data_IF_651798583313
#
_entry.id   IF_651798583313
#
_cell.length_a   1.000
_cell.length_b   1.000
_cell.length_c   1.000
_cell.angle_alpha   90.00
_cell.angle_beta   90.00
_cell.angle_gamma   90.00
#
_symmetry.space_group_name_H-M   'P 1'
#
loop_
_entity.id
_entity.type
_entity.pdbx_description
1 polymer ?
#
# COMPACT_ATOMS: atom_id res chain seq x y z
N UNK A 1 -7.46 4.31 28.10
CA UNK A 1 -7.15 4.92 26.53
C UNK A 1 -8.43 4.67 25.90
N UNK A 2 -8.50 5.92 24.91
CA UNK A 2 -9.17 6.29 24.05
C UNK A 2 -9.70 5.51 22.56
N UNK A 3 -11.05 5.14 22.07
CA UNK A 3 -11.02 4.22 21.14
C UNK A 3 -11.80 5.59 20.13
N UNK A 4 -12.08 6.98 20.76
CA UNK A 4 -12.89 7.70 19.66
C UNK A 4 -11.67 8.90 18.98
N UNK A 5 -12.22 8.96 17.62
CA UNK A 5 -11.40 9.61 16.78
C UNK A 5 -11.62 11.01 17.17
N UNK A 6 -10.26 11.91 16.80
CA UNK A 6 -9.82 13.15 17.12
C UNK A 6 -11.27 14.06 15.81
N UNK A 7 -11.60 15.28 16.33
CA UNK A 7 -11.96 16.12 15.05
C UNK A 7 -11.60 16.41 13.87
N UNK A 8 -10.35 16.19 13.46
CA UNK A 8 -9.56 16.37 12.60
C UNK A 8 -9.69 14.85 12.02
N UNK A 9 -9.40 13.43 12.81
CA UNK A 9 -9.38 12.16 12.19
C UNK A 9 -10.88 12.23 11.40
N UNK A 10 -12.01 12.41 11.91
CA UNK A 10 -13.14 12.34 11.53
C UNK A 10 -13.26 12.96 9.98
N UNK A 11 -13.11 14.30 10.18
CA UNK A 11 -12.59 15.02 9.23
C UNK A 11 -12.27 14.47 7.88
N UNK A 12 -10.42 14.42 7.99
CA UNK A 12 -9.91 13.74 7.12
C UNK A 12 -10.61 12.08 6.59
N UNK A 13 -11.23 11.18 7.19
CA UNK A 13 -11.63 10.43 7.11
C UNK A 13 -13.00 10.22 6.19
N UNK A 14 -13.95 11.54 6.60
CA UNK A 14 -14.85 11.90 5.93
C UNK A 14 -15.12 11.91 4.53
N UNK A 15 -13.68 13.13 4.50
CA UNK A 15 -13.29 13.54 3.20
C UNK A 15 -12.60 12.61 2.09
N UNK A 16 -12.02 11.71 2.78
CA UNK A 16 -11.68 10.20 2.04
C UNK A 16 -12.74 9.26 1.44
N UNK A 17 -13.44 9.17 2.43
CA UNK A 17 -14.80 8.10 1.84
C UNK A 17 -15.51 8.80 1.52
N UNK A 18 -15.69 10.16 1.14
CA UNK A 18 -16.50 10.86 -0.40
C UNK A 18 -15.95 10.49 -1.31
N UNK A 19 -14.75 11.08 -1.08
CA UNK A 19 -14.02 10.48 -2.26
C UNK A 19 -14.15 9.64 -3.22
N UNK A 20 -13.87 8.41 -2.26
CA UNK A 20 -13.98 6.86 -2.56
C UNK A 20 -15.19 6.54 -3.02
N UNK A 21 -16.11 7.00 -2.05
CA UNK A 21 -17.66 6.78 -2.85
C UNK A 21 -18.13 7.61 -4.15
N UNK A 22 -17.41 8.65 -4.61
CA UNK A 22 -17.93 9.91 -5.54
C UNK A 22 -17.12 9.33 -6.62
N UNK A 23 -15.52 9.04 -6.38
CA UNK A 23 -14.55 8.90 -7.94
C UNK A 23 -14.07 8.06 -7.86
N UNK A 24 -14.41 6.61 -6.28
CA UNK A 24 -13.29 5.55 -6.87
C UNK A 24 -14.58 4.29 -7.35
N UNK A 25 -15.52 4.09 -6.71
CA UNK A 25 -16.84 3.56 -6.38
C UNK A 25 -17.14 2.97 -7.79
N UNK A 26 -18.07 4.20 -8.58
CA UNK A 26 -18.27 4.39 -10.02
C UNK A 26 -17.42 3.63 -10.95
N UNK A 27 -16.38 4.02 -10.65
CA UNK A 27 -15.38 3.86 -11.82
C UNK A 27 -14.67 2.07 -12.07
N UNK A 28 -15.01 1.67 -10.64
CA UNK A 28 -13.91 0.89 -10.13
C UNK A 28 -13.95 -0.57 -11.10
N UNK A 29 -15.40 -0.88 -11.81
CA UNK A 29 -15.41 -2.04 -12.63
C UNK A 29 -14.92 -2.04 -13.96
N UNK A 30 -14.71 -0.91 -14.50
CA UNK A 30 -14.44 -0.11 -15.70
C UNK A 30 -12.73 -0.59 -15.69
N UNK A 31 -12.28 0.35 -14.72
CA UNK A 31 -10.80 0.61 -14.60
C UNK A 31 -10.14 -0.56 -13.94
N UNK A 32 -11.01 -1.72 -13.56
CA UNK A 32 -10.54 -3.00 -13.30
C UNK A 32 -10.28 -3.91 -14.38
N UNK A 33 -11.08 -3.50 -15.34
CA UNK A 33 -11.55 -4.44 -16.61
C UNK A 33 -10.31 -4.12 -18.20
N UNK A 34 -10.46 -2.97 -17.65
CA UNK A 34 -9.44 -2.01 -18.53
C UNK A 34 -7.61 -2.41 -18.24
N UNK A 35 -7.34 -3.00 -16.88
CA UNK A 35 -6.17 -3.12 -16.18
C UNK A 35 -5.33 -2.08 -16.22
N UNK A 36 -6.08 -0.65 -15.88
CA UNK A 36 -5.27 0.32 -16.15
C UNK A 36 -5.74 1.51 -14.79
N UNK A 37 -4.88 2.60 -14.76
CA UNK A 37 -5.05 3.55 -14.02
C UNK A 37 -5.49 5.21 -14.75
N UNK A 38 -6.74 5.54 -13.82
CA UNK A 38 -6.60 7.45 -14.17
C UNK A 38 -5.99 8.24 -14.56
N UNK A 39 -5.16 9.13 -15.24
CA UNK A 39 -4.44 9.65 -14.99
C UNK A 39 -5.13 11.26 -14.25
N UNK A 40 -6.43 11.40 -14.81
CA UNK A 40 -7.61 12.31 -14.18
C UNK A 40 -7.71 12.31 -12.65
N UNK A 41 -7.90 10.80 -12.11
CA UNK A 41 -8.10 10.53 -10.68
C UNK A 41 -7.00 10.67 -10.29
N UNK A 42 -6.25 10.12 -10.51
CA UNK A 42 -4.69 10.59 -9.80
C UNK A 42 -4.49 12.60 -9.76
N UNK A 43 -4.59 12.79 -10.80
CA UNK A 43 -4.48 14.59 -10.27
C UNK A 43 -5.71 14.97 -9.74
N UNK A 44 -6.73 14.37 -9.48
CA UNK A 44 -7.78 15.01 -8.45
C UNK A 44 -7.35 14.75 -6.83
N UNK A 45 -6.89 13.17 -7.02
CA UNK A 45 -6.68 12.96 -5.80
C UNK A 45 -5.31 13.93 -5.21
N UNK A 46 -4.33 14.55 -5.67
CA UNK A 46 -3.20 15.11 -5.96
C UNK A 46 -3.59 16.23 -5.20
N UNK A 47 -4.98 17.38 -6.23
CA UNK A 47 -5.64 18.53 -5.85
C UNK A 47 -6.17 18.66 -4.72
N UNK A 48 -6.57 17.56 -3.69
CA UNK A 48 -7.11 16.88 -2.64
C UNK A 48 -6.09 17.07 -1.22
N UNK A 49 -4.70 16.84 -1.79
CA UNK A 49 -3.88 16.59 -0.74
C UNK A 49 -3.68 15.02 -0.85
N UNK A 50 -4.69 13.63 -1.00
CA UNK A 50 -4.61 12.95 -0.92
C UNK A 50 -3.67 11.69 -1.18
N UNK A 51 -2.48 12.29 -2.11
CA UNK A 51 -1.15 11.52 -2.60
C UNK A 51 0.03 12.18 -1.40
N UNK A 52 -0.75 13.76 -0.70
CA UNK A 52 1.04 14.45 0.09
C UNK A 52 0.06 14.26 1.71
N UNK A 53 -0.76 13.73 2.37
CA UNK A 53 -1.42 13.80 3.21
C UNK A 53 -0.35 13.81 4.48
N UNK A 54 0.89 13.17 3.95
CA UNK A 54 1.48 12.36 5.33
C UNK A 54 2.85 13.13 4.99
N UNK A 55 3.00 14.05 4.06
CA UNK A 55 4.07 14.76 4.06
C UNK A 55 4.31 16.21 5.12
N UNK A 56 5.17 16.28 5.87
CA UNK A 56 4.83 17.41 7.07
C UNK A 56 4.71 18.75 6.14
N UNK A 57 3.81 19.86 7.10
CA UNK A 57 3.28 21.00 6.23
C UNK A 57 4.27 22.19 5.89
N UNK A 58 5.56 21.96 6.70
CA UNK A 58 6.91 22.44 6.00
C UNK A 58 7.41 21.94 4.79
N UNK A 59 6.85 20.93 4.31
CA UNK A 59 7.21 20.73 3.02
C UNK A 59 6.21 20.98 1.85
N UNK A 60 4.71 20.78 2.48
CA UNK A 60 3.86 21.30 1.61
C UNK A 60 2.27 20.52 1.50
N UNK A 61 2.75 19.37 2.55
CA UNK A 61 1.69 18.54 3.16
C UNK A 61 0.98 18.79 3.76
N UNK A 62 0.14 17.50 4.58
CA UNK A 62 -0.90 17.50 5.26
C UNK A 62 -0.19 16.99 7.10
N UNK A 63 1.18 16.84 6.93
CA UNK A 63 1.51 16.02 8.63
C UNK A 63 0.55 15.67 9.35
N UNK A 64 -0.07 14.66 8.87
CA UNK A 64 -1.17 13.68 9.51
C UNK A 64 -0.33 12.11 9.90
N UNK A 65 -1.34 12.24 11.04
CA UNK A 65 -0.67 11.04 12.18
C UNK A 65 -0.72 9.79 11.03
N UNK A 66 0.26 8.55 11.33
CA UNK A 66 -0.29 7.13 10.86
C UNK A 66 -1.45 6.82 10.98
N UNK A 67 -1.81 6.93 12.29
CA UNK A 67 -3.06 6.62 12.42
C UNK A 67 -4.01 6.88 11.86
N UNK A 68 -4.02 8.37 10.75
CA UNK A 68 -4.89 9.60 10.09
C UNK A 68 -4.78 8.33 8.63
N UNK A 69 -3.74 8.26 8.37
CA UNK A 69 -3.31 7.51 7.27
C UNK A 69 -3.66 6.53 6.86
N UNK A 70 -3.86 5.79 8.00
CA UNK A 70 -4.49 4.57 8.15
C UNK A 70 -5.87 4.69 7.93
N UNK A 71 -6.79 5.77 8.17
CA UNK A 71 -8.10 6.19 8.31
C UNK A 71 -8.17 6.03 6.62
N UNK A 72 -7.51 7.02 5.79
CA UNK A 72 -8.00 7.95 4.79
C UNK A 72 -7.64 6.54 3.56
N UNK A 73 -6.29 5.36 4.09
CA UNK A 73 -6.30 4.12 3.51
C UNK A 73 -7.51 3.23 3.68
N UNK A 74 -7.71 3.07 4.49
CA UNK A 74 -9.26 2.21 5.02
C UNK A 74 -9.81 2.81 3.93
N UNK A 75 -10.71 4.37 3.67
CA UNK A 75 -11.41 4.60 2.63
C UNK A 75 -11.34 5.11 1.91
N UNK A 76 -10.30 5.02 0.97
CA UNK A 76 -10.07 4.93 -0.53
C UNK A 76 -10.17 3.75 -0.48
N UNK A 77 -9.48 2.42 0.10
CA UNK A 77 -9.74 1.01 -0.46
C UNK A 77 -10.73 0.53 -0.23
N UNK A 78 -11.52 0.81 0.68
CA UNK A 78 -13.29 0.52 0.36
C UNK A 78 -13.68 0.74 -0.89
N UNK A 79 -13.69 2.10 -1.12
CA UNK A 79 -14.11 2.65 -2.67
C UNK A 79 -13.71 2.10 -4.07
N UNK A 80 -12.13 1.55 -3.75
CA UNK A 80 -11.35 0.52 -4.80
C UNK A 80 -10.38 0.83 -4.57
N UNK A 81 -9.76 -0.61 -4.10
CA UNK A 81 -8.21 -0.56 -3.39
C UNK A 81 -7.47 -0.79 -4.73
N UNK A 82 -7.69 -1.26 -6.05
CA UNK A 82 -6.96 -0.92 -7.19
C UNK A 82 -6.85 0.22 -7.87
N UNK A 83 -7.83 0.95 -7.42
CA UNK A 83 -7.64 2.89 -8.07
C UNK A 83 -7.03 3.76 -6.74
N UNK A 84 -6.95 2.94 -5.26
CA UNK A 84 -6.42 3.63 -4.19
C UNK A 84 -4.92 3.71 -4.20
N UNK A 85 -4.53 2.04 -4.62
CA UNK A 85 -3.18 1.89 -4.62
C UNK A 85 -2.16 2.42 -4.83
N UNK A 86 -2.13 3.21 -6.28
CA UNK A 86 -1.60 3.76 -6.82
C UNK A 86 -1.27 5.80 -6.20
N UNK A 87 -2.60 6.06 -5.76
CA UNK A 87 -2.55 7.09 -4.71
C UNK A 87 -1.57 6.77 -3.23
N UNK A 88 -1.52 5.84 -2.57
CA UNK A 88 -0.83 5.49 -1.52
C UNK A 88 0.31 5.06 -1.87
N UNK A 89 1.02 4.73 -3.05
CA UNK A 89 2.38 4.22 -3.40
C UNK A 89 2.68 5.77 -3.45
N UNK A 90 2.38 6.83 -4.09
CA UNK A 90 2.92 8.03 -4.03
C UNK A 90 3.84 8.87 -2.51
N UNK A 91 3.50 7.87 -1.69
CA UNK A 91 4.02 8.12 0.07
C UNK A 91 4.88 7.34 0.13
N UNK A 92 5.25 6.70 -0.76
CA UNK A 92 6.50 5.20 -0.41
C UNK A 92 7.67 5.88 -0.55
N UNK A 93 8.13 6.59 -0.59
CA UNK A 93 9.49 7.72 -0.41
C UNK A 93 9.53 8.50 0.44
N UNK A 94 8.36 9.01 0.80
CA UNK A 94 8.02 9.91 2.16
C UNK A 94 8.74 9.64 2.74
N UNK A 95 8.82 8.38 4.01
CA UNK A 95 9.34 7.95 4.98
C UNK A 95 10.94 8.14 4.83
N UNK A 96 11.32 7.28 3.94
CA UNK A 96 12.63 7.07 3.64
C UNK A 96 13.57 8.30 3.61
N UNK A 97 12.85 9.35 2.74
CA UNK A 97 13.02 10.80 2.33
C UNK A 97 13.19 11.32 3.73
N UNK A 98 12.15 11.14 4.60
CA UNK A 98 11.93 12.12 5.82
C UNK A 98 13.29 11.92 6.67
N UNK A 99 13.62 10.40 6.55
CA UNK A 99 14.49 9.81 7.68
C UNK A 99 16.10 9.95 7.04
N UNK A 100 16.09 9.82 5.98
CA UNK A 100 17.43 9.63 5.69
C UNK A 100 17.87 10.52 4.23
N UNK A 101 17.32 11.18 4.10
CA UNK A 101 17.32 12.64 3.19
C UNK A 101 18.09 13.77 4.07
N UNK A 102 18.75 14.58 3.27
CA UNK A 102 19.21 15.48 3.66
C UNK A 102 18.56 16.67 3.40
N UNK A 103 18.24 18.15 3.57
CA UNK A 103 17.71 18.76 3.42
C UNK A 103 17.23 19.82 2.56
N UNK A 104 18.47 19.45 1.63
CA UNK A 104 18.49 19.89 0.31
C UNK A 104 17.30 18.80 -0.64
N UNK A 105 17.77 17.64 -0.29
CA UNK A 105 16.49 16.25 -0.69
C UNK A 105 15.17 16.22 -0.60
N UNK A 106 14.87 16.98 1.21
CA UNK A 106 13.69 16.87 1.95
C UNK A 106 12.71 17.84 0.82
N UNK A 107 13.74 19.16 0.23
CA UNK A 107 13.20 20.43 0.27
C UNK A 107 12.71 20.12 -1.11
N UNK A 108 13.84 19.31 -2.44
CA UNK A 108 13.24 19.22 -3.20
C UNK A 108 12.29 18.20 -3.61
N UNK A 109 12.34 17.13 -3.01
CA UNK A 109 11.45 16.11 -3.32
C UNK A 109 9.98 15.85 -2.81
N UNK A 110 10.02 16.42 -1.50
CA UNK A 110 8.66 16.22 -0.62
C UNK A 110 7.97 17.46 -1.25
N UNK A 111 8.47 18.47 -1.55
CA UNK A 111 7.41 19.44 -2.02
C UNK A 111 7.23 19.22 -3.08
N UNK A 112 7.83 18.40 -4.40
CA UNK A 112 7.33 18.58 -5.26
C UNK A 112 6.47 17.61 -5.31
N UNK A 113 6.29 16.13 -4.16
CA UNK A 113 5.49 15.05 -4.22
C UNK A 113 3.75 15.85 -2.97
N UNK A 114 4.25 16.68 -2.72
CA UNK A 114 3.41 17.73 -2.37
C UNK A 114 2.65 18.76 -2.66
N UNK A 115 3.43 18.89 -3.90
CA UNK A 115 2.49 19.62 -5.15
C UNK A 115 0.96 19.41 -5.81
N UNK A 116 0.21 20.31 -5.59
CA UNK A 116 -1.81 20.00 -6.53
C UNK A 116 -1.35 19.65 -7.42
N UNK A 117 -0.34 19.98 -8.46
CA UNK A 117 0.10 18.72 -9.80
C UNK A 117 0.35 17.33 -9.52
N UNK A 118 0.14 16.86 -8.28
CA UNK A 118 1.23 15.80 -8.42
C UNK A 118 2.43 15.44 -8.83
N UNK A 119 2.83 14.24 -8.04
CA UNK A 119 4.34 13.86 -8.45
C UNK A 119 4.13 12.44 -7.93
N UNK A 120 3.99 11.81 -9.12
CA UNK A 120 3.62 9.79 -9.16
C UNK A 120 5.50 9.25 -8.98
N UNK A 121 5.14 8.82 -7.43
CA UNK A 121 5.90 8.29 -7.22
C UNK A 121 6.24 6.37 -6.76
N UNK A 122 7.43 5.68 -6.40
CA UNK A 122 7.09 4.62 -6.46
C UNK A 122 8.76 4.03 -5.70
N UNK A 123 8.40 2.65 -5.26
CA UNK A 123 9.64 1.71 -4.76
C UNK A 123 10.08 0.91 -4.76
N UNK A 124 11.39 0.69 -5.40
CA UNK A 124 11.77 -0.56 -6.39
C UNK A 124 13.01 -1.33 -5.63
N UNK A 125 12.50 -2.41 -5.16
CA UNK A 125 13.82 -3.89 -4.48
C UNK A 125 13.19 -4.87 -4.95
N UNK A 126 12.14 -5.14 -5.36
CA UNK A 126 12.17 -7.03 -5.95
C UNK A 126 12.49 -6.61 -7.24
N UNK A 127 13.29 -7.89 -7.77
CA UNK A 127 13.64 -8.17 -9.04
C UNK A 127 13.21 -9.84 -9.30
N UNK A 128 12.94 -10.47 -10.89
CA UNK A 128 12.80 -11.63 -10.97
C UNK A 128 12.96 -12.77 -10.03
N UNK A 129 14.37 -12.51 -9.43
CA UNK A 129 15.08 -13.64 -8.96
C UNK A 129 15.11 -13.59 -7.02
N UNK A 130 14.86 -12.18 -6.62
CA UNK A 130 14.42 -11.85 -5.37
C UNK A 130 13.56 -11.36 -5.07
N UNK A 131 12.15 -11.53 -4.73
CA UNK A 131 11.39 -10.67 -3.53
C UNK A 131 11.37 -10.68 -2.23
N UNK A 132 10.89 -11.72 -1.56
CA UNK A 132 11.00 -12.31 0.38
C UNK A 132 12.25 -12.01 0.50
N UNK A 133 13.74 -12.41 -0.06
CA UNK A 133 14.86 -12.34 0.06
C UNK A 133 15.19 -10.81 -0.36
N UNK A 134 15.05 -9.56 0.01
CA UNK A 134 15.45 -8.12 -0.20
C UNK A 134 17.21 -8.10 -0.19
N UNK A 135 17.87 -8.69 0.80
CA UNK A 135 19.16 -9.18 0.66
C UNK A 135 19.91 -9.73 -0.31
N UNK A 136 18.80 -10.40 -1.15
CA UNK A 136 19.66 -11.41 -2.32
C UNK A 136 19.61 -10.49 -3.26
N UNK A 137 18.75 -9.16 -3.87
CA UNK A 137 18.97 -8.82 -4.97
C UNK A 137 20.23 -8.45 -5.63
N UNK A 138 20.21 -8.48 -6.88
CA UNK A 138 21.19 -8.25 -7.67
C UNK A 138 21.59 -7.12 -8.90
N UNK A 139 20.46 -6.10 -8.75
CA UNK A 139 20.95 -4.82 -9.41
C UNK A 139 21.99 -4.58 -9.42
N UNK A 140 22.69 -3.91 -9.70
CA UNK A 140 23.99 -3.45 -9.38
C UNK A 140 24.14 -1.82 -9.56
N UNK A 141 24.96 -0.88 -8.72
CA UNK A 141 25.37 0.32 -9.14
C UNK A 141 27.15 0.36 -8.78
N UNK A 142 27.98 0.70 -9.49
CA UNK A 142 28.93 1.47 -9.71
C UNK A 142 29.47 3.10 -9.78
N UNK A 143 30.21 3.18 -9.24
CA UNK A 143 31.05 4.65 -9.25
C UNK A 143 31.16 5.59 -10.55
N UNK A 144 31.30 6.08 -11.03
CA UNK A 144 31.93 6.57 -12.13
C UNK A 144 31.96 8.53 -11.98
N UNK A 145 32.86 8.87 -11.52
CA UNK A 145 33.53 10.13 -11.55
C UNK A 145 32.97 10.53 -10.05
N UNK A 146 31.73 11.83 -10.19
CA UNK A 146 30.49 12.09 -9.36
C UNK A 146 29.11 11.81 -9.13
N UNK A 147 29.44 10.75 -10.46
CA UNK A 147 28.56 10.01 -10.58
C UNK A 147 28.17 8.14 -9.84
N UNK A 148 26.98 7.51 -9.97
CA UNK A 148 26.64 5.97 -10.05
C UNK A 148 25.89 5.71 -11.37
N UNK A 149 26.61 4.54 -11.66
CA UNK A 149 26.05 3.90 -12.36
C UNK A 149 25.14 2.70 -12.77
N UNK A 150 23.77 2.42 -12.70
CA UNK A 150 22.81 1.72 -12.33
C UNK A 150 22.69 0.86 -13.46
N UNK A 151 22.93 -0.42 -13.18
CA UNK A 151 22.19 -1.61 -14.41
C UNK A 151 21.32 -2.56 -13.53
N UNK A 152 20.11 -3.11 -14.23
CA UNK A 152 19.76 -4.73 -13.88
C UNK A 152 18.07 -4.37 -13.81
N UNK A 153 17.31 -4.83 -13.43
CA UNK A 153 15.49 -4.76 -13.66
C UNK A 153 15.02 -4.94 -12.19
N UNK A 154 13.92 -4.17 -12.46
CA UNK A 154 13.40 -4.24 -11.15
C UNK A 154 11.96 -4.52 -11.62
N UNK A 155 11.14 -5.46 -10.89
CA UNK A 155 9.91 -6.33 -11.18
C UNK A 155 8.90 -5.87 -10.29
N UNK A 156 7.54 -6.21 -10.68
CA UNK A 156 6.80 -6.17 -9.58
C UNK A 156 6.18 -4.68 -9.09
N UNK A 157 6.85 -3.23 -9.59
CA UNK A 157 6.74 -2.03 -9.27
C UNK A 157 5.88 -1.64 -9.36
N UNK A 158 5.00 -1.24 -8.02
CA UNK A 158 4.07 -0.12 -7.92
C UNK A 158 3.94 0.96 -8.69
N UNK A 159 3.34 1.77 -9.64
CA UNK A 159 3.42 2.87 -10.02
C UNK A 159 4.82 2.46 -10.92
N UNK A 160 5.68 1.24 -11.31
CA UNK A 160 6.61 0.60 -11.93
C UNK A 160 7.24 1.52 -13.65
N UNK A 161 5.85 2.53 -13.83
CA UNK A 161 6.20 2.61 -15.36
C UNK A 161 5.68 4.44 -15.35
N UNK A 162 4.87 4.43 -14.61
CA UNK A 162 4.34 5.89 -14.56
C UNK A 162 4.49 6.65 -13.57
N UNK A 163 5.44 6.26 -12.64
CA UNK A 163 6.16 7.04 -11.64
C UNK A 163 7.03 8.21 -11.91
N UNK A 164 7.11 9.30 -11.37
CA UNK A 164 8.13 10.26 -11.67
C UNK A 164 9.76 10.47 -11.27
N UNK A 165 9.49 9.76 -9.99
CA UNK A 165 10.48 9.49 -8.81
C UNK A 165 10.05 8.11 -8.24
N UNK A 166 11.36 7.11 -8.74
CA UNK A 166 11.37 6.12 -8.46
C UNK A 166 12.41 5.89 -6.54
N UNK A 167 12.32 5.27 -5.74
CA UNK A 167 13.61 5.09 -4.91
C UNK A 167 13.92 3.78 -5.31
N UNK A 168 14.83 3.23 -6.21
CA UNK A 168 15.42 2.32 -6.51
C UNK A 168 16.74 1.16 -5.29
N UNK A 169 16.84 0.30 -5.40
CA UNK A 169 17.97 -0.66 -4.14
C UNK A 169 18.58 -1.13 -5.35
N UNK A 170 19.94 -0.67 -4.62
CA UNK A 170 21.13 -1.72 -6.30
C UNK A 170 22.23 -1.80 -4.94
N UNK A 171 23.02 -2.91 -5.63
CA UNK A 171 24.46 -3.49 -4.79
C UNK A 171 25.61 -2.48 -4.78
N UNK A 172 26.19 -2.05 -4.76
CA UNK A 172 27.31 -1.07 -4.46
C UNK A 172 28.68 -1.62 -3.97
N UNK A 173 29.49 -2.28 -4.29
CA UNK A 173 30.46 -2.96 -3.83
C UNK A 173 29.98 -3.91 -2.73
N UNK A 174 29.08 -4.76 -3.37
CA UNK A 174 27.95 -6.26 -2.37
C UNK A 174 27.03 -5.72 -1.24
N UNK A 175 27.28 -4.28 -1.04
CA UNK A 175 26.25 -3.72 0.11
C UNK A 175 24.99 -2.74 -0.91
N UNK A 176 24.24 -2.92 -0.36
CA UNK A 176 22.84 -2.56 -0.61
C UNK A 176 22.68 -0.92 -0.44
N UNK A 177 22.29 -0.44 -1.62
CA UNK A 177 22.33 1.40 -1.52
C UNK A 177 21.18 1.79 -2.15
N UNK A 178 20.92 3.02 -1.70
CA UNK A 178 19.67 3.42 -1.78
C UNK A 178 19.70 4.95 -2.89
N UNK A 179 18.96 5.19 -4.25
CA UNK A 179 18.51 6.03 -5.23
C UNK A 179 17.85 6.62 -6.06
N UNK A 180 17.27 7.60 -5.62
CA UNK A 180 16.02 8.45 -6.01
C UNK A 180 16.32 8.83 -7.64
N UNK A 181 15.63 7.78 -8.15
CA UNK A 181 15.56 7.77 -9.62
C UNK A 181 14.44 8.72 -10.25
N UNK A 182 14.77 9.67 -11.27
CA UNK A 182 13.75 10.42 -12.36
C UNK A 182 13.32 9.33 -13.26
N UNK A 183 12.24 9.60 -13.74
CA UNK A 183 11.72 8.99 -14.72
C UNK A 183 12.26 10.38 -15.76
N UNK A 184 13.25 9.04 -16.78
CA UNK A 184 13.80 10.10 -17.92
C UNK A 184 14.96 10.53 -17.75
N UNK A 185 15.71 9.86 -16.89
CA UNK A 185 17.38 9.94 -16.19
C UNK A 185 17.78 8.82 -17.42
N UNK A 186 19.10 9.24 -18.27
CA UNK A 186 19.92 8.60 -19.14
C UNK A 186 19.79 6.89 -18.64
N UNK A 187 19.33 6.04 -19.45
CA UNK A 187 19.50 4.72 -19.27
C UNK A 187 18.30 4.09 -18.08
N UNK A 188 17.52 4.83 -18.13
CA UNK A 188 16.47 4.08 -16.92
C UNK A 188 15.13 4.23 -18.36
N UNK A 189 14.69 2.72 -18.26
CA UNK A 189 13.49 3.02 -18.85
C UNK A 189 12.25 1.88 -18.28
N UNK A 190 11.09 2.28 -18.79
CA UNK A 190 9.82 1.75 -18.41
C UNK A 190 9.70 0.30 -18.89
N UNK A 191 9.72 -0.80 -18.38
CA UNK A 191 9.32 -1.90 -19.36
C UNK A 191 7.99 -2.63 -19.39
N UNK A 192 7.86 -4.04 -18.96
CA UNK A 192 6.28 -4.06 -19.20
C UNK A 192 5.43 -3.64 -18.36
N UNK A 193 4.22 -3.58 -18.02
CA UNK A 193 3.08 -3.84 -17.30
C UNK A 193 2.48 -5.12 -17.21
N UNK A 194 2.49 -5.58 -15.81
CA UNK A 194 2.07 -6.72 -15.50
C UNK A 194 0.77 -7.02 -15.81
N UNK A 195 0.52 -8.49 -15.94
CA UNK A 195 -1.20 -8.55 -15.42
C UNK A 195 -1.32 -9.41 -14.51
N UNK A 196 -1.99 -9.35 -13.55
CA UNK A 196 -2.56 -9.42 -12.14
C UNK A 196 -3.74 -10.13 -12.17
N UNK A 197 -4.05 -10.79 -10.84
CA UNK A 197 -5.13 -11.17 -10.75
C UNK A 197 -6.24 -10.34 -9.77
N UNK A 198 -5.49 -9.67 -8.94
CA UNK A 198 -6.61 -8.46 -8.14
C UNK A 198 -5.14 -7.21 -8.28
N UNK A 199 -6.21 -5.88 -7.86
CA UNK A 199 -5.59 -4.44 -8.19
C UNK A 199 -5.24 -4.10 -9.36
N UNK A 200 -6.10 -4.53 -10.38
CA UNK A 200 -6.28 -4.40 -11.86
C UNK A 200 -5.92 -2.82 -12.16
N UNK A 201 -6.61 -2.31 -11.54
CA UNK A 201 -6.62 -0.33 -11.85
C UNK A 201 -5.22 0.00 -11.55
N UNK A 202 -4.22 -0.95 -10.75
CA UNK A 202 -3.44 0.13 -10.00
C UNK A 202 -2.17 -0.56 -10.99
N UNK A 203 -1.07 0.33 -11.65
CA UNK A 203 -0.05 0.13 -12.11
C UNK A 203 0.98 -0.33 -11.79
N UNK A 204 1.24 -1.55 -12.50
CA UNK A 204 2.46 -2.47 -11.87
C UNK A 204 3.20 -2.81 -13.07
N UNK A 205 4.75 -2.55 -13.08
CA UNK A 205 5.43 -2.88 -14.22
C UNK A 205 6.91 -3.24 -13.67
N UNK A 206 7.94 -2.89 -14.68
CA UNK A 206 9.72 -3.60 -14.21
C UNK A 206 9.82 -2.43 -14.66
N UNK A 207 11.41 -1.75 -14.12
CA UNK A 207 11.99 -0.36 -14.36
C UNK A 207 13.49 -1.36 -14.40
N UNK A 208 13.74 -1.21 -16.00
CA UNK A 208 15.17 -1.39 -16.80
C UNK A 208 15.83 -0.19 -16.53
N UNK A 209 17.23 -0.83 -16.21
CA UNK A 209 18.56 0.16 -15.87
C UNK A 209 19.32 -0.31 -17.00
N UNK A 210 19.84 0.40 -17.76
CA UNK A 210 20.50 -0.04 -18.84
C UNK A 210 22.30 1.01 -18.98
N UNK A 211 22.79 0.43 -17.96
CA UNK A 211 24.21 1.95 -17.62
C UNK A 211 23.38 3.31 -17.28
N UNK A 212 22.30 3.18 -15.89
CA UNK A 212 21.71 4.26 -15.64
C UNK A 212 22.87 5.77 -14.73
N UNK A 213 22.61 6.54 -15.60
CA UNK A 213 24.06 7.44 -14.65
C UNK A 213 23.02 8.16 -14.16
N UNK A 214 23.35 8.48 -12.22
CA UNK A 214 22.33 8.78 -11.36
C UNK A 214 23.47 9.66 -10.62
N UNK A 215 22.92 11.27 -10.51
CA UNK A 215 23.99 11.57 -10.10
C UNK A 215 24.23 11.95 -8.45
N UNK A 216 25.43 11.80 -7.93
CA UNK A 216 25.75 11.75 -6.10
C UNK A 216 25.06 12.50 -5.32
N UNK A 217 24.25 13.28 -5.53
CA UNK A 217 23.22 13.95 -4.86
C UNK A 217 21.96 13.34 -4.78
N UNK A 218 21.53 12.68 -5.70
CA UNK A 218 20.49 11.38 -5.62
C UNK A 218 20.70 10.07 -4.50
N UNK A 219 21.54 10.08 -4.60
CA UNK A 219 22.29 8.94 -2.94
C UNK A 219 21.10 9.04 -2.03
N UNK A 220 20.76 8.19 -1.47
CA UNK A 220 19.45 8.57 0.14
C UNK A 220 20.71 7.57 0.97
N UNK A 221 20.69 8.54 2.40
CA UNK A 221 21.63 8.24 3.13
C UNK A 221 22.76 7.91 2.94
N UNK A 222 23.68 7.11 3.39
CA UNK A 222 24.59 7.03 3.25
C UNK A 222 24.79 5.62 1.87
N UNK A 223 26.09 5.07 1.35
CA UNK A 223 26.48 3.84 0.79
C UNK A 223 26.14 2.60 1.82
N UNK A 224 25.97 1.60 1.16
CA UNK A 224 25.37 0.63 2.13
C UNK A 224 23.98 0.78 3.12
N UNK A 225 23.85 1.87 3.50
CA UNK A 225 22.84 2.09 4.11
C UNK A 225 21.30 1.64 3.34
N UNK A 226 21.38 1.27 2.08
CA UNK A 226 20.16 0.61 1.83
C UNK A 226 19.14 -0.45 2.33
N UNK A 227 19.37 -1.30 2.94
CA UNK A 227 19.18 -2.57 3.75
C UNK A 227 18.49 -1.78 4.86
N UNK A 228 19.06 -1.01 5.52
CA UNK A 228 18.90 -0.30 6.40
C UNK A 228 17.17 0.73 6.57
N UNK A 229 17.39 1.42 5.22
CA UNK A 229 16.68 2.01 4.54
C UNK A 229 14.91 0.98 4.34
N UNK A 230 15.46 -0.05 3.77
CA UNK A 230 14.44 -0.62 3.47
C UNK A 230 13.23 -1.76 4.83
N UNK A 231 14.46 -2.05 5.58
CA UNK A 231 14.20 -2.39 6.79
C UNK A 231 12.45 -0.92 7.50
N UNK A 232 13.41 0.37 7.44
CA UNK A 232 12.56 1.48 8.04
C UNK A 232 11.36 1.39 7.52
N UNK A 233 11.28 2.01 5.73
CA UNK A 233 10.45 1.54 5.38
C UNK A 233 9.32 1.01 5.61
N UNK A 234 9.42 -1.13 5.78
CA UNK A 234 8.45 -1.92 6.23
C UNK A 234 7.96 -1.47 7.60
N UNK A 235 8.49 -1.48 8.12
CA UNK A 235 8.04 -0.56 9.35
C UNK A 235 7.33 -0.13 9.30
N UNK A 236 7.46 1.32 8.40
CA UNK A 236 5.73 1.97 8.39
C UNK A 236 5.07 1.75 7.77
N UNK A 237 5.04 0.79 6.27
CA UNK A 237 4.18 0.79 5.66
C UNK A 237 3.09 -0.61 5.60
N UNK A 238 3.67 -1.28 6.48
CA UNK A 238 2.95 -2.04 6.88
C UNK A 238 1.46 -2.71 7.97
N UNK A 239 1.31 -1.32 8.43
CA UNK A 239 0.09 -0.90 9.26
C UNK A 239 -0.77 -0.29 7.96
N UNK A 240 -0.45 0.83 7.21
CA UNK A 240 -1.00 0.92 5.80
C UNK A 240 -1.24 0.17 4.97
N UNK A 241 -0.94 -0.92 4.51
CA UNK A 241 -1.13 -2.30 3.77
C UNK A 241 -2.03 -2.82 4.40
N UNK A 242 -1.99 -3.03 5.89
CA UNK A 242 -3.17 -3.87 6.34
C UNK A 242 -4.78 -2.93 6.02
N UNK A 243 -4.72 -1.57 6.47
CA UNK A 243 -5.58 -0.79 6.53
C UNK A 243 -6.56 -0.83 4.72
N UNK A 244 -5.42 -1.15 4.26
CA UNK A 244 -6.06 -1.41 2.46
C UNK A 244 -6.95 -2.70 2.45
N UNK A 245 -6.34 -3.80 3.28
CA UNK A 245 -7.00 -5.19 3.57
C UNK A 245 -8.07 -4.66 4.32
N UNK A 246 -8.21 -4.17 5.41
CA UNK A 246 -9.71 -3.85 6.35
C UNK A 246 -10.46 -3.31 5.32
N UNK A 247 -10.33 -2.23 4.23
CA UNK A 247 -11.31 -1.45 3.17
C UNK A 247 -11.91 -2.26 2.36
N UNK A 248 -11.11 -3.04 1.97
CA UNK A 248 -11.82 -4.60 1.20
C UNK A 248 -12.36 -5.21 1.77
N UNK A 249 -12.05 -5.92 3.09
CA UNK A 249 -13.30 -6.86 3.89
C UNK A 249 -14.12 -5.79 4.16
N UNK A 250 -13.79 -4.60 4.82
CA UNK A 250 -15.26 -3.91 5.48
C UNK A 250 -16.08 -3.26 4.27
N UNK A 251 -15.70 -2.96 2.86
CA UNK A 251 -16.43 -3.26 1.45
C UNK A 251 -17.58 -4.54 0.89
N UNK A 252 -16.69 -5.25 1.16
CA UNK A 252 -17.36 -6.71 1.08
C UNK A 252 -18.26 -6.95 2.28
N UNK A 253 -18.03 -6.85 3.00
CA UNK A 253 -18.79 -7.11 4.71
C UNK A 253 -20.04 -6.59 4.72
N UNK A 254 -19.96 -5.19 4.42
CA UNK A 254 -21.21 -4.31 4.17
C UNK A 254 -22.13 -4.37 2.97
N UNK A 255 -21.71 -4.71 2.18
CA UNK A 255 -22.29 -5.52 1.07
C UNK A 255 -22.94 -6.24 1.24
N UNK A 256 -22.71 -7.38 1.56
CA UNK A 256 -23.04 -8.86 1.76
C UNK A 256 -24.07 -8.78 2.84
N UNK A 257 -23.83 -7.96 3.85
CA UNK A 257 -25.18 -7.92 4.91
C UNK A 257 -26.25 -7.16 4.29
N UNK A 258 -25.98 -6.26 3.36
CA UNK A 258 -27.22 -5.19 2.73
C UNK A 258 -27.52 -6.53 2.20
N UNK A 259 -27.07 -7.47 0.99
CA UNK A 259 -28.20 -8.44 0.18
C UNK A 259 -28.74 -9.11 0.85
N UNK A 260 -28.05 -9.51 2.23
CA UNK A 260 -28.29 -10.78 3.14
C UNK A 260 -29.73 -10.11 4.03
N UNK A 261 -30.00 -8.81 3.92
CA UNK A 261 -31.25 -8.28 4.40
C UNK A 261 -32.28 -8.31 3.35
N UNK A 262 -32.23 -8.07 2.23
CA UNK A 262 -33.44 -7.68 1.17
C UNK A 262 -33.23 -8.98 0.43
N UNK A 263 -32.44 -9.57 0.03
CA UNK A 263 -32.61 -11.28 -0.68
C UNK A 263 -33.16 -11.90 0.39
N UNK A 264 -34.23 -12.71 -0.49
CA UNK A 264 -35.24 -13.83 -0.02
C UNK A 264 -35.12 -14.93 -0.46
N UNK A 265 -35.48 -16.09 0.78
CA UNK A 265 -34.86 -17.81 0.36
C UNK A 265 -36.01 -18.22 1.38
N UNK A 266 -36.56 -19.36 0.94
CA UNK A 266 -37.74 -20.22 1.78
C UNK A 266 -38.08 -19.44 2.75
N UNK A 267 -39.04 -18.26 1.95
CA UNK A 267 -40.03 -16.81 2.82
C UNK A 267 -39.66 -15.99 3.59
N UNK A 268 -38.44 -15.72 3.79
CA UNK A 268 -37.39 -15.28 4.98
C UNK A 268 -36.31 -14.81 4.34
N UNK A 269 -35.89 -13.17 4.32
CA UNK A 269 -34.40 -12.40 4.52
C UNK A 269 -33.74 -13.77 4.27
N UNK A 270 -32.42 -13.75 3.59
CA UNK A 270 -31.17 -14.38 4.34
C UNK A 270 -30.36 -14.40 5.27
N UNK A 271 -30.72 -13.13 6.37
CA UNK A 271 -30.10 -12.75 7.19
C UNK A 271 -31.23 -13.42 8.45
N UNK A 272 -32.04 -13.98 8.04
CA UNK A 272 -32.94 -14.65 9.07
C UNK A 272 -32.32 -16.34 9.25
N UNK A 273 -31.59 -16.87 8.32
CA UNK A 273 -31.07 -18.65 8.76
C UNK A 273 -29.60 -18.28 9.55
N UNK A 274 -29.78 -19.01 10.22
CA UNK A 274 -28.79 -18.91 11.49
C UNK A 274 -27.34 -18.93 10.87
N UNK A 275 -27.05 -20.12 9.59
CA UNK A 275 -25.89 -20.46 9.15
C UNK A 275 -25.31 -18.79 7.99
N UNK A 276 -26.27 -17.91 7.44
CA UNK A 276 -26.21 -16.93 7.22
C UNK A 276 -25.90 -15.96 8.52
N UNK A 277 -26.48 -15.35 9.02
CA UNK A 277 -26.27 -14.40 10.15
C UNK A 277 -24.78 -14.52 11.02
N UNK A 278 -24.11 -15.84 11.55
CA UNK A 278 -23.19 -16.66 12.19
C UNK A 278 -22.29 -15.72 11.19
N UNK A 279 -21.93 -16.37 9.41
CA UNK A 279 -21.09 -15.59 8.73
C UNK A 279 -20.97 -14.11 8.75
N UNK A 280 -21.74 -13.50 8.77
CA UNK A 280 -22.10 -11.91 9.07
C UNK A 280 -21.36 -11.69 10.52
N UNK A 281 -21.34 -12.41 11.48
CA UNK A 281 -21.15 -11.98 12.70
C UNK A 281 -19.25 -12.27 12.81
N UNK A 282 -18.76 -13.28 11.83
CA UNK A 282 -17.79 -13.29 11.88
C UNK A 282 -16.74 -12.99 11.55
N UNK A 283 -17.75 -12.09 9.77
CA UNK A 283 -17.21 -11.34 9.09
C UNK A 283 -16.92 -9.85 9.96
N UNK A 284 -17.64 -9.43 10.70
CA UNK A 284 -17.77 -8.58 11.60
C UNK A 284 -16.60 -8.16 12.39
N UNK A 285 -16.85 -9.36 13.09
CA UNK A 285 -15.71 -9.41 14.45
C UNK A 285 -14.15 -9.52 13.44
N UNK A 286 -13.97 -9.98 12.40
CA UNK A 286 -12.54 -10.12 11.68
C UNK A 286 -12.38 -8.36 11.30
N UNK A 287 -13.18 -7.82 10.50
CA UNK A 287 -13.31 -6.50 10.93
C UNK A 287 -12.75 -5.61 11.78
N UNK A 288 -13.52 -5.59 12.95
CA UNK A 288 -13.25 -4.86 13.49
C UNK A 288 -11.82 -5.61 14.44
N UNK A 289 -11.27 -7.19 14.48
CA UNK A 289 -10.16 -7.35 15.28
C UNK A 289 -8.73 -6.23 14.45
N UNK A 290 -9.07 -6.42 12.97
CA UNK A 290 -8.20 -5.70 11.96
C UNK A 290 -7.62 -4.52 12.04
N UNK A 291 -9.18 -3.43 12.65
CA UNK A 291 -8.96 -2.26 12.33
C UNK A 291 -7.78 -2.03 13.88
N UNK A 292 -8.66 -2.42 15.20
CA UNK A 292 -7.89 -2.77 16.23
C UNK A 292 -6.35 -2.70 15.80
N UNK A 293 -5.91 -3.96 15.38
CA UNK A 293 -4.51 -4.48 15.60
C UNK A 293 -4.15 -3.19 14.64
N UNK A 294 -4.17 -2.53 13.70
CA UNK A 294 -4.09 -1.63 12.63
C UNK A 294 -3.72 -0.39 13.76
N UNK A 295 -4.35 0.25 13.98
CA UNK A 295 -4.45 1.45 15.10
C UNK A 295 -3.80 1.06 16.17
N UNK A 296 -3.53 0.05 16.47
CA UNK A 296 -2.45 -0.05 17.87
C UNK A 296 -1.11 -0.05 16.93
N UNK A 297 -0.40 -0.60 16.00
CA UNK A 297 0.25 -0.83 15.44
C UNK A 297 0.75 0.86 14.73
N UNK A 298 -0.48 1.76 14.13
CA UNK A 298 -0.07 3.13 14.17
C UNK A 298 -0.07 4.54 14.89
N UNK A 299 -0.18 3.81 15.40
CA UNK A 299 -0.66 4.63 16.94
C UNK A 299 1.35 4.27 17.79
N UNK A 300 1.29 3.37 17.93
CA UNK A 300 3.09 3.07 18.06
C UNK A 300 4.22 4.19 17.45
N UNK A 301 3.57 3.79 15.84
CA UNK A 301 4.53 4.44 14.85
C UNK A 301 4.12 6.09 15.34
N UNK A 302 3.52 6.59 15.74
CA UNK A 302 3.02 7.93 16.13
C UNK A 302 3.70 8.34 16.97
N UNK A 303 3.91 7.22 18.32
CA UNK A 303 4.13 7.40 19.77
C UNK A 303 6.31 7.22 19.28
N UNK A 304 6.80 7.30 18.03
CA UNK A 304 7.66 7.14 17.88
C UNK A 304 8.36 5.56 18.34
N UNK A 305 7.38 4.73 18.58
CA UNK A 305 8.01 3.12 19.16
C UNK A 305 8.44 2.07 18.15
N UNK A 306 9.26 0.95 17.95
CA UNK A 306 9.18 0.42 16.89
C UNK A 306 7.74 -0.22 17.20
N UNK A 307 7.33 -0.25 15.92
CA UNK A 307 6.18 -1.02 15.28
C UNK A 307 6.11 -2.15 14.36
N UNK A 308 7.42 -2.77 14.46
CA UNK A 308 8.07 -4.06 13.57
C UNK A 308 7.19 -5.33 13.59
N UNK A 309 6.90 -5.70 15.06
CA UNK A 309 5.82 -6.60 16.15
C UNK A 309 4.30 -6.42 15.38
N UNK A 310 4.19 -5.10 16.11
CA UNK A 310 2.74 -4.83 15.74
C UNK A 310 2.24 -4.23 14.14
N UNK A 311 3.26 -4.06 13.59
CA UNK A 311 2.85 -4.16 11.82
C UNK A 311 2.62 -5.22 11.45
N UNK A 312 3.25 -6.39 11.79
CA UNK A 312 3.69 -7.87 11.58
C UNK A 312 2.10 -8.60 12.13
N UNK A 313 2.14 -8.35 12.68
CA UNK A 313 0.62 -8.52 13.48
C UNK A 313 -0.62 -8.23 12.37
N UNK A 314 -1.03 -6.65 12.66
CA UNK A 314 -1.90 -5.45 11.77
C UNK A 314 -1.85 -6.84 10.33
N UNK A 315 -0.65 -6.27 9.62
CA UNK A 315 -0.63 -7.04 8.44
C UNK A 315 -0.55 -8.35 7.78
N UNK A 316 -0.53 -9.33 8.81
CA UNK A 316 -0.96 -10.67 8.70
C UNK A 316 -2.12 -10.82 9.13
N UNK A 317 -2.67 -10.65 9.89
CA UNK A 317 -4.36 -10.51 10.14
C UNK A 317 -5.05 -9.76 9.18
N UNK A 318 -5.17 -8.82 9.15
CA UNK A 318 -6.16 -8.20 8.63
C UNK A 318 -5.74 -8.68 6.64
N UNK A 319 -4.68 -9.13 6.04
CA UNK A 319 -4.81 -9.72 4.98
C UNK A 319 -5.15 -11.04 4.51
N UNK A 320 -4.78 -11.92 6.02
CA UNK A 320 -5.86 -13.15 5.96
C UNK A 320 -7.18 -12.99 6.51
N UNK A 321 -7.78 -11.83 7.25
CA UNK A 321 -9.17 -11.43 6.96
C UNK A 321 -9.91 -10.89 5.95
N UNK A 322 -8.95 -10.40 5.15
CA UNK A 322 -9.89 -9.77 3.89
C UNK A 322 -10.19 -10.68 2.92
N UNK A 323 -8.79 -12.03 3.06
CA UNK A 323 -9.31 -13.11 2.16
C UNK A 323 -10.91 -13.78 2.67
N UNK A 324 -10.74 -13.96 4.07
CA UNK A 324 -11.56 -14.84 4.62
C UNK A 324 -13.27 -14.16 4.25
N UNK A 325 -13.38 -12.75 4.59
CA UNK A 325 -14.53 -12.34 4.71
C UNK A 325 -14.98 -12.24 3.02
N UNK A 326 -13.89 -11.44 1.97
CA UNK A 326 -14.08 -11.68 0.54
C UNK A 326 -14.86 -12.94 0.02
N UNK A 327 -14.33 -14.38 0.53
CA UNK A 327 -14.84 -15.39 0.42
C UNK A 327 -15.86 -15.59 0.63
N UNK A 328 -16.48 -15.22 1.78
CA UNK A 328 -17.78 -15.37 2.90
C UNK A 328 -18.72 -14.61 1.94
N UNK A 329 -17.89 -13.17 1.53
CA UNK A 329 -19.14 -12.29 1.01
C UNK A 329 -19.64 -13.02 -0.36
N UNK A 330 -19.04 -13.46 -0.98
CA UNK A 330 -19.27 -14.18 -2.54
C UNK A 330 -20.32 -15.24 -1.90
N UNK A 331 -20.26 -16.30 -1.05
CA UNK A 331 -20.84 -17.39 -0.43
C UNK A 331 -21.77 -17.00 -0.29
N UNK A 332 -22.52 -15.58 0.54
CA UNK A 332 -23.73 -15.07 1.26
C UNK A 332 -24.36 -14.69 -0.47
N UNK A 333 -24.07 -14.22 -1.31
CA UNK A 333 -24.49 -14.26 -2.08
C UNK A 333 -24.83 -14.67 -3.37
N UNK A 334 -24.22 -16.29 -3.14
CA UNK A 334 -24.45 -17.49 -3.97
C UNK A 334 -24.09 -17.38 -5.44
N UNK A 335 -25.08 -17.43 -6.00
CA UNK A 335 -24.53 -17.20 -7.80
C UNK A 335 -24.55 -15.90 -7.88
N UNK A 336 -24.72 -14.65 -7.69
CA UNK A 336 -24.72 -13.41 -7.42
C UNK A 336 -23.45 -13.26 -7.47
N UNK A 337 -22.85 -13.84 -6.71
CA UNK A 337 -21.31 -13.63 -6.31
C UNK A 337 -20.36 -13.93 -6.92
N UNK A 338 -20.98 -14.49 -7.94
CA UNK A 338 -19.74 -15.25 -8.61
C UNK A 338 -20.09 -14.52 -10.28
N UNK A 339 -21.07 -13.48 -10.25
CA UNK A 339 -21.37 -12.82 -11.44
C UNK A 339 -20.35 -11.42 -11.21
N UNK A 340 -20.00 -10.26 -12.72
CA UNK A 340 -19.24 -9.70 -12.47
C UNK A 340 -20.35 -8.24 -12.42
N UNK A 341 -21.04 -8.42 -12.25
CA UNK A 341 -21.86 -6.89 -12.18
C UNK A 341 -22.44 -6.66 -10.48
N UNK A 342 -22.10 -7.78 -9.46
CA UNK A 342 -21.57 -7.90 -8.65
C UNK A 342 -20.40 -7.13 -7.92
N UNK A 343 -19.64 -6.86 -7.05
CA UNK A 343 -18.22 -6.80 -6.41
C UNK A 343 -17.52 -6.97 -6.18
N UNK A 344 -18.70 -8.14 -5.34
CA UNK A 344 -17.59 -8.94 -4.14
C UNK A 344 -16.50 -10.08 -5.06
N UNK A 345 -16.90 -10.36 -6.19
CA UNK A 345 -15.88 -11.44 -6.66
C UNK A 345 -15.14 -10.06 -6.91
N UNK A 346 -14.45 -8.95 -7.69
CA UNK A 346 -13.23 -7.85 -7.53
C UNK A 346 -12.65 -8.11 -6.10
N UNK A 347 -13.03 -7.92 -5.23
CA UNK A 347 -12.74 -7.58 -3.78
C UNK A 347 -12.02 -9.14 -3.21
N UNK A 348 -12.82 -9.98 -3.63
CA UNK A 348 -11.65 -11.25 -3.24
C UNK A 348 -10.83 -11.66 -4.44
N UNK A 349 -10.66 -11.34 -5.38
CA UNK A 349 -9.18 -10.96 -6.29
C UNK A 349 -8.38 -10.29 -5.75
N UNK A 350 -8.98 -8.90 -4.88
CA UNK A 350 -8.19 -8.08 -4.88
C UNK A 350 -7.14 -8.47 -3.66
N UNK A 351 -8.55 -8.84 -2.38
CA UNK A 351 -7.80 -9.27 -0.90
C UNK A 351 -6.73 -10.41 -1.30
N UNK A 352 -6.50 -10.97 -2.17
CA UNK A 352 -5.54 -11.99 -2.66
C UNK A 352 -4.15 -11.69 -2.81
N UNK A 353 -4.11 -10.45 -3.25
CA UNK A 353 -2.62 -9.68 -3.34
C UNK A 353 -2.09 -9.45 -2.00
N UNK A 354 -3.00 -9.03 -1.25
CA UNK A 354 -2.60 -8.21 0.14
C UNK A 354 -1.84 -9.67 1.20
N UNK A 355 -2.16 -11.39 0.83
CA UNK A 355 -1.28 -11.98 1.28
C UNK A 355 0.15 -12.10 0.81
N UNK A 356 0.39 -11.54 0.17
CA UNK A 356 1.82 -11.56 -1.34
C UNK A 356 2.62 -10.35 -0.88
N UNK A 357 2.30 -8.94 -0.94
CA UNK A 357 2.68 -7.92 -1.04
C UNK A 357 3.20 -7.24 0.51
N UNK A 358 4.14 -6.53 0.15
CA UNK A 358 4.76 -6.16 1.39
C UNK A 358 5.10 -7.01 2.98
N UNK A 359 5.77 -7.96 2.02
CA UNK A 359 6.00 -9.04 2.61
C UNK A 359 5.10 -10.31 3.20
N UNK A 360 4.91 -11.51 2.40
CA UNK A 360 4.35 -12.74 2.43
C UNK A 360 3.59 -12.61 3.59
N UNK A 361 2.27 -13.36 3.87
CA UNK A 361 1.83 -14.03 4.90
C UNK A 361 2.92 -14.89 5.81
N UNK A 362 3.56 -15.39 5.15
CA UNK A 362 4.71 -16.29 5.61
C UNK A 362 5.77 -15.43 6.41
N UNK A 363 6.66 -14.51 5.61
CA UNK A 363 7.39 -13.48 5.91
C UNK A 363 6.93 -12.81 7.40
N UNK A 364 5.38 -11.97 7.10
CA UNK A 364 5.20 -11.18 8.50
C UNK A 364 5.34 -12.75 9.57
N UNK A 365 4.63 -13.64 9.62
CA UNK A 365 5.39 -14.77 10.47
C UNK A 365 6.65 -14.94 10.76
N UNK A 366 7.55 -15.10 10.08
CA UNK A 366 8.93 -15.06 10.07
C UNK A 366 9.01 -13.87 11.12
N UNK A 367 8.63 -12.57 10.85
CA UNK A 367 9.08 -11.61 11.65
C UNK A 367 8.45 -11.57 13.32
N UNK A 368 7.43 -12.06 13.08
CA UNK A 368 6.97 -12.45 14.63
C UNK A 368 7.64 -13.64 15.11
N UNK A 369 8.45 -14.41 14.36
CA UNK A 369 9.11 -15.73 15.10
C UNK A 369 10.39 -15.19 15.66
N UNK A 370 11.07 -13.93 14.96
CA UNK A 370 12.02 -13.45 15.37
C UNK A 370 11.76 -12.26 16.17
N UNK A 371 11.03 -11.35 16.42
CA UNK A 371 10.67 -11.33 17.68
C UNK A 371 10.68 -11.92 19.15
N UNK A 372 10.04 -13.04 18.73
CA UNK A 372 9.56 -14.03 19.86
C UNK A 372 10.82 -15.00 20.50
N UNK A 373 11.95 -14.50 19.57
CA UNK A 373 13.24 -15.13 19.82
C UNK A 373 14.20 -14.36 20.33
N UNK A 374 14.01 -13.63 19.90
CA UNK A 374 14.80 -12.27 20.75
C UNK A 374 14.87 -13.06 22.43
N UNK A 375 15.70 -12.72 23.18
CA UNK A 375 15.97 -12.43 24.64
C UNK A 375 14.85 -11.49 25.22
N UNK A 376 13.62 -11.55 25.91
CA UNK A 376 13.31 -10.74 26.25
C UNK A 376 13.70 -9.81 27.01
N UNK A 377 14.66 -8.63 26.64
CA UNK A 377 15.55 -7.80 27.13
C UNK A 377 14.34 -7.49 28.82
N UNK A 378 15.45 -7.66 29.71
CA UNK A 378 15.69 -7.11 31.02
C UNK A 378 15.22 -5.57 31.24
#
# INVERSE_FOLDING_TARGET
MSFELTAEQRELKALAHEFAERELRPISREWDEREDCPPELLAKAAALGLTSHAIPAEYGGGGVSAVTSALVAEELSWGCAGLATPIGATLFPVRPLLRFGTEAQKKRWLARLASEKGCLAAIAFTEPGAGSDVAGLQSTARRDGDDYVLSGEKCYVTNGGIAELTLVFAKLDGAITAFLVEAGDPGVTAGRKELKLGLRASYTGSILFDDARIPAERLLGAEGEGFAIAMDFFMHSRPQVAAEALGIARAAFEYATAYANERHAFGKPLIAKQGVSFKLADMAIQVEAARLLIWRAAAALDAGHDAGLLGSYAKAFAADAAMSVTTEAVQVLGGAGIMRDHPVEKWLRDAKVLQIVEGTSEIQRHVIVQYLRAPRGS
#
